data_IF_127077243587
#
_entry.id   IF_127077243587
#
_cell.length_a   1.000
_cell.length_b   1.000
_cell.length_c   1.000
_cell.angle_alpha   90.00
_cell.angle_beta   90.00
_cell.angle_gamma   90.00
#
_symmetry.space_group_name_H-M   'P 1'
#
loop_
_entity.id
_entity.type
_entity.pdbx_description
1 polymer ?
#
# COMPACT_ATOMS: atom_id res chain seq x y z
N UNK A 1 16.82 -18.17 0.23
CA UNK A 1 17.12 -18.67 1.62
C UNK A 1 16.01 -18.51 2.05
N UNK A 2 15.72 -19.51 3.40
CA UNK A 2 14.81 -19.59 4.58
C UNK A 2 14.11 -18.09 4.96
N UNK A 3 12.93 -18.09 4.79
CA UNK A 3 12.94 -15.92 5.85
C UNK A 3 13.00 -16.28 7.04
N UNK A 4 13.10 -17.43 8.10
CA UNK A 4 13.14 -18.05 9.21
C UNK A 4 14.49 -17.45 9.60
N UNK A 5 15.33 -16.87 8.57
CA UNK A 5 16.65 -16.48 8.85
C UNK A 5 16.82 -14.83 8.96
N UNK A 6 15.96 -14.28 8.58
CA UNK A 6 16.04 -12.58 8.17
C UNK A 6 15.52 -11.96 9.32
N UNK A 7 14.24 -12.60 9.61
CA UNK A 7 13.16 -12.46 10.47
C UNK A 7 12.64 -13.21 11.90
N UNK A 8 13.41 -12.71 12.95
CA UNK A 8 12.84 -13.54 14.46
C UNK A 8 12.09 -13.06 15.45
N UNK A 9 11.40 -13.13 16.33
CA UNK A 9 10.96 -13.00 17.15
C UNK A 9 11.78 -12.35 18.48
N UNK A 10 12.25 -11.03 17.98
CA UNK A 10 13.30 -9.81 18.83
C UNK A 10 12.82 -8.89 18.31
N UNK A 11 13.55 -7.33 19.12
CA UNK A 11 13.08 -7.35 20.62
C UNK A 11 12.36 -6.00 20.66
N UNK A 12 11.80 -5.76 21.83
CA UNK A 12 10.79 -4.20 21.84
C UNK A 12 11.29 -3.16 21.68
N UNK A 13 12.59 -3.40 20.76
CA UNK A 13 13.24 -1.97 20.08
C UNK A 13 13.09 -1.96 19.10
N UNK A 14 12.05 -1.16 18.67
CA UNK A 14 12.36 -0.52 16.78
C UNK A 14 13.32 0.85 16.88
N UNK A 15 13.68 1.35 15.43
CA UNK A 15 14.31 2.57 15.45
C UNK A 15 13.17 3.75 15.83
N UNK A 16 13.68 4.71 15.99
CA UNK A 16 12.99 6.25 16.31
C UNK A 16 12.27 6.66 15.06
N UNK A 17 10.12 6.73 15.35
CA UNK A 17 9.44 6.86 14.74
C UNK A 17 9.55 7.88 13.94
N UNK A 18 9.37 8.19 12.67
CA UNK A 18 9.70 9.42 11.38
C UNK A 18 11.13 9.57 11.28
N UNK A 19 12.02 8.80 11.29
CA UNK A 19 13.47 9.03 11.09
C UNK A 19 14.09 8.32 9.77
N UNK A 20 14.53 9.11 8.94
CA UNK A 20 14.56 8.00 7.66
C UNK A 20 15.55 7.06 7.86
N UNK A 21 15.48 6.23 6.82
CA UNK A 21 16.85 5.45 6.65
C UNK A 21 17.31 4.69 8.09
N UNK A 22 16.77 4.03 8.87
CA UNK A 22 17.16 3.78 10.12
C UNK A 22 18.34 2.15 10.08
N UNK A 23 19.11 2.47 10.68
CA UNK A 23 20.27 1.16 10.21
C UNK A 23 19.44 0.14 10.17
N UNK A 24 19.50 -0.98 8.93
CA UNK A 24 19.43 -2.33 8.90
C UNK A 24 20.31 -3.20 9.78
N UNK A 25 19.31 -4.46 10.19
CA UNK A 25 20.02 -5.36 10.79
C UNK A 25 20.54 -6.21 9.78
N UNK A 26 21.76 -6.77 10.38
CA UNK A 26 23.38 -7.23 9.50
C UNK A 26 22.42 -8.70 8.74
N UNK A 27 21.46 -9.25 8.75
CA UNK A 27 21.20 -10.41 8.73
C UNK A 27 20.59 -10.33 7.37
N UNK A 28 20.05 -8.75 6.93
CA UNK A 28 19.17 -8.01 5.86
C UNK A 28 20.35 -7.37 4.97
N UNK A 29 21.66 -7.12 5.54
CA UNK A 29 22.69 -7.03 4.53
C UNK A 29 23.47 -8.14 4.38
N UNK A 30 23.41 -9.10 5.05
CA UNK A 30 24.01 -10.77 4.67
C UNK A 30 23.34 -10.91 2.88
N UNK A 31 21.94 -10.76 3.16
CA UNK A 31 21.40 -11.33 2.01
C UNK A 31 21.21 -10.24 0.95
N UNK A 32 21.21 -8.89 1.01
CA UNK A 32 21.12 -7.68 -0.08
C UNK A 32 23.22 -7.95 -0.57
N UNK A 33 23.87 -8.21 0.22
CA UNK A 33 25.06 -8.34 -0.44
C UNK A 33 24.84 -9.54 -1.40
N UNK A 34 24.66 -11.05 -1.24
CA UNK A 34 24.38 -11.89 -1.98
C UNK A 34 23.69 -11.77 -2.88
N UNK A 35 22.73 -11.23 -2.82
CA UNK A 35 22.08 -10.57 -4.06
C UNK A 35 22.84 -9.25 -5.02
N UNK A 36 23.11 -8.70 -4.64
CA UNK A 36 23.75 -7.95 -4.86
C UNK A 36 25.13 -8.14 -5.91
N UNK A 37 25.82 -9.39 -5.43
CA UNK A 37 26.77 -10.13 -5.60
C UNK A 37 26.57 -10.75 -6.95
N UNK A 38 24.98 -11.36 -6.95
CA UNK A 38 24.43 -12.12 -7.82
C UNK A 38 24.16 -11.39 -9.58
N UNK A 39 24.36 -10.20 -9.78
CA UNK A 39 23.94 -9.20 -10.24
C UNK A 39 22.19 -9.11 -10.45
N UNK A 40 21.42 -9.15 -9.24
CA UNK A 40 19.78 -9.11 -9.22
C UNK A 40 19.28 -7.78 -8.93
N UNK A 41 20.22 -7.10 -8.30
CA UNK A 41 20.18 -5.58 -8.14
C UNK A 41 20.95 -4.50 -9.19
N UNK A 42 20.18 -3.66 -9.89
CA UNK A 42 21.40 -2.75 -10.62
C UNK A 42 22.79 -2.41 -10.16
N UNK A 43 24.08 -2.48 -10.97
CA UNK A 43 25.47 -1.36 -10.07
C UNK A 43 25.67 -0.28 -10.81
N UNK A 44 25.22 0.25 -11.55
CA UNK A 44 24.63 1.44 -12.58
C UNK A 44 23.55 2.66 -12.45
N UNK A 45 22.52 1.90 -11.61
CA UNK A 45 21.40 2.72 -11.01
C UNK A 45 22.09 3.52 -9.89
N UNK A 46 22.60 5.39 -9.81
CA UNK A 46 22.79 5.80 -8.73
C UNK A 46 21.54 6.32 -7.91
N UNK A 47 21.60 6.56 -6.35
CA UNK A 47 20.36 7.05 -5.74
C UNK A 47 20.31 8.86 -6.27
N UNK A 48 19.00 9.17 -6.55
CA UNK A 48 18.76 10.52 -6.72
C UNK A 48 19.10 11.51 -5.84
N UNK A 49 19.23 12.79 -6.52
CA UNK A 49 19.28 13.65 -5.13
C UNK A 49 17.79 14.58 -4.82
N UNK A 50 17.95 15.45 -4.41
CA UNK A 50 16.83 16.04 -4.06
C UNK A 50 16.57 17.25 -4.28
N UNK A 51 16.03 18.12 -5.41
CA UNK A 51 16.19 19.19 -6.00
C UNK A 51 14.43 19.52 -5.73
N UNK A 52 14.43 20.65 -4.82
CA UNK A 52 13.69 21.70 -4.95
C UNK A 52 12.46 20.93 -4.13
N UNK A 53 12.81 19.65 -3.46
CA UNK A 53 11.65 18.44 -3.00
C UNK A 53 11.14 17.55 -3.53
N UNK A 54 11.91 17.29 -5.28
CA UNK A 54 11.72 16.27 -6.07
C UNK A 54 13.10 15.35 -6.42
N UNK A 55 13.14 13.51 -6.70
CA UNK A 55 14.35 13.12 -6.99
C UNK A 55 14.38 13.64 -8.83
N UNK A 56 15.97 13.67 -8.38
CA UNK A 56 16.27 14.05 -9.96
C UNK A 56 17.80 13.01 -9.98
N UNK A 57 18.02 12.49 -11.19
CA UNK A 57 19.31 11.64 -11.41
C UNK A 57 20.16 12.75 -12.17
N UNK A 58 21.56 12.53 -11.32
CA UNK A 58 22.49 13.11 -11.63
C UNK A 58 22.85 13.51 -13.13
N UNK A 59 22.49 12.52 -13.85
CA UNK A 59 23.04 12.32 -15.43
C UNK A 59 21.31 12.93 -16.37
N UNK A 60 20.50 12.47 -15.50
CA UNK A 60 19.34 12.85 -16.77
C UNK A 60 18.67 11.17 -17.06
N UNK A 61 19.14 10.33 -16.56
CA UNK A 61 18.93 8.55 -16.57
C UNK A 61 18.02 8.48 -16.42
N UNK A 62 16.57 8.96 -15.43
CA UNK A 62 15.49 8.21 -14.95
C UNK A 62 14.62 8.36 -15.88
N UNK A 63 14.58 8.52 -17.32
CA UNK A 63 13.70 8.00 -18.30
C UNK A 63 14.09 6.99 -19.40
N UNK A 64 15.41 6.52 -18.91
CA UNK A 64 15.88 5.36 -19.86
C UNK A 64 15.12 4.06 -18.99
N UNK A 65 15.09 2.75 -19.80
CA UNK A 65 14.83 1.70 -19.58
C UNK A 65 15.65 0.61 -18.55
N UNK A 66 16.64 1.47 -18.49
CA UNK A 66 17.33 0.36 -17.70
C UNK A 66 17.13 1.22 -15.57
N UNK A 67 17.22 2.21 -15.95
CA UNK A 67 16.66 3.07 -14.60
C UNK A 67 14.93 2.67 -14.41
N UNK A 68 14.49 3.20 -15.78
CA UNK A 68 12.65 2.57 -15.53
C UNK A 68 11.89 3.45 -13.99
N UNK A 69 12.42 4.98 -14.04
CA UNK A 69 11.47 5.18 -13.03
C UNK A 69 10.44 5.75 -13.10
N UNK A 70 9.81 5.48 -12.12
CA UNK A 70 7.89 5.68 -12.52
C UNK A 70 7.69 7.31 -12.03
N UNK A 71 8.55 7.80 -11.22
CA UNK A 71 8.20 9.28 -10.82
C UNK A 71 8.89 10.27 -12.42
N UNK A 72 9.75 9.57 -12.90
CA UNK A 72 10.25 10.32 -14.38
C UNK A 72 9.81 10.95 -15.50
N UNK A 73 8.98 9.26 -15.72
CA UNK A 73 8.54 9.08 -17.38
C UNK A 73 7.14 8.13 -17.02
N UNK A 74 6.93 7.59 -15.74
CA UNK A 74 5.74 6.37 -15.93
C UNK A 74 6.24 5.17 -16.01
N UNK A 75 7.43 4.64 -15.92
CA UNK A 75 7.70 3.04 -16.38
C UNK A 75 7.61 2.30 -15.35
N UNK A 76 7.26 1.52 -15.83
CA UNK A 76 6.47 0.32 -15.17
C UNK A 76 7.44 -1.25 -15.38
N UNK A 77 7.65 -1.86 -13.74
CA UNK A 77 8.36 -3.32 -14.47
C UNK A 77 7.33 -4.12 -14.75
N UNK A 78 7.76 -5.41 -15.30
CA UNK A 78 7.19 -6.14 -15.62
C UNK A 78 6.10 -6.96 -14.44
N UNK A 79 6.85 -7.29 -13.17
CA UNK A 79 5.96 -7.39 -12.20
C UNK A 79 5.15 -6.29 -11.32
N UNK A 80 5.49 -4.87 -11.58
CA UNK A 80 4.63 -4.13 -11.04
C UNK A 80 3.02 -4.29 -11.10
N UNK A 81 2.18 -4.27 -9.54
CA UNK A 81 0.88 -4.45 -9.83
C UNK A 81 0.22 -3.14 -10.21
N UNK A 82 0.11 -2.87 -11.43
CA UNK A 82 -0.92 -1.24 -11.33
C UNK A 82 -2.37 -1.24 -11.83
N UNK A 83 -2.88 -2.42 -12.37
CA UNK A 83 -3.92 -2.43 -13.04
C UNK A 83 -4.44 -3.36 -12.54
N UNK A 84 -5.97 -3.38 -12.11
CA UNK A 84 -7.18 -4.28 -11.50
C UNK A 84 -7.20 -5.44 -12.71
N UNK A 85 -7.99 -6.50 -12.60
CA UNK A 85 -8.66 -7.20 -13.54
C UNK A 85 -9.88 -6.80 -14.14
N UNK A 86 -10.28 -6.41 -15.18
CA UNK A 86 -11.36 -6.58 -15.75
C UNK A 86 -12.16 -6.63 -14.86
N UNK A 87 -13.54 -5.51 -14.75
CA UNK A 87 -14.41 -5.26 -13.50
C UNK A 87 -13.89 -5.32 -12.40
N UNK A 88 -12.78 -5.39 -11.59
CA UNK A 88 -12.52 -4.97 -10.74
C UNK A 88 -11.90 -3.72 -10.17
N UNK A 89 -12.26 -3.68 -8.64
CA UNK A 89 -11.84 -2.29 -8.13
C UNK A 89 -10.26 -3.25 -6.51
N UNK A 90 -9.20 -2.98 -6.82
CA UNK A 90 -8.67 -3.11 -6.03
C UNK A 90 -8.73 -2.09 -5.04
N UNK A 91 -9.16 -2.52 -3.75
CA UNK A 91 -9.41 -1.44 -2.34
C UNK A 91 -8.41 -1.60 -1.53
N UNK A 92 -7.37 -0.07 -1.27
CA UNK A 92 -6.13 0.34 -0.53
C UNK A 92 -6.13 1.25 -0.40
N UNK A 93 -5.47 1.48 1.01
CA UNK A 93 -5.31 2.94 1.49
C UNK A 93 -3.82 2.85 1.70
N UNK A 94 -3.50 4.05 1.65
CA UNK A 94 -2.16 4.23 2.11
C UNK A 94 -1.74 5.31 3.33
N UNK A 95 -0.36 5.41 3.83
CA UNK A 95 -0.31 6.23 5.04
C UNK A 95 -0.73 5.84 6.40
N UNK A 96 -1.93 4.67 6.45
CA UNK A 96 -1.97 3.99 7.94
C UNK A 96 -1.00 3.70 8.73
N UNK A 97 -1.63 3.46 10.07
CA UNK A 97 -2.95 3.38 10.70
C UNK A 97 -2.97 4.81 11.21
N UNK A 98 -3.82 5.31 11.36
CA UNK A 98 -3.94 7.00 11.78
C UNK A 98 -5.49 7.52 12.44
N UNK A 99 -5.93 8.25 12.95
CA UNK A 99 -7.24 8.59 13.85
C UNK A 99 -8.50 8.19 12.90
N UNK A 100 -8.24 8.27 11.94
CA UNK A 100 -9.34 8.73 10.91
C UNK A 100 -9.87 7.31 10.42
N UNK A 101 -9.05 6.21 10.36
CA UNK A 101 -8.78 4.94 10.10
C UNK A 101 -9.86 4.21 10.82
N UNK A 102 -10.22 4.37 11.94
CA UNK A 102 -11.07 4.09 13.00
C UNK A 102 -12.87 3.69 12.81
N UNK A 103 -13.31 4.89 11.66
CA UNK A 103 -14.39 5.21 11.09
C UNK A 103 -14.22 4.24 9.95
N UNK A 104 -13.23 4.32 8.78
CA UNK A 104 -12.63 3.42 7.68
C UNK A 104 -12.90 1.88 7.92
N UNK A 105 -12.31 1.24 8.98
CA UNK A 105 -12.52 0.21 9.39
C UNK A 105 -13.75 -1.01 9.90
N UNK A 106 -14.55 0.38 10.88
CA UNK A 106 -15.78 -0.11 11.52
C UNK A 106 -16.45 0.25 10.05
N UNK A 107 -16.27 0.97 8.98
CA UNK A 107 -16.99 0.84 7.65
C UNK A 107 -17.24 -0.36 6.72
N UNK A 108 -15.40 -0.18 6.71
CA UNK A 108 -15.22 -1.54 6.07
C UNK A 108 -16.01 -2.97 6.81
N UNK A 109 -15.41 -3.33 7.59
CA UNK A 109 -16.46 -4.38 8.59
C UNK A 109 -17.70 -4.56 8.40
N UNK A 110 -18.19 -3.45 8.40
CA UNK A 110 -19.69 -3.29 8.16
C UNK A 110 -20.60 -3.74 6.79
N UNK A 111 -19.15 -3.19 5.81
CA UNK A 111 -19.61 -4.30 4.63
C UNK A 111 -19.15 -5.57 4.18
N UNK A 112 -18.58 -6.17 5.36
CA UNK A 112 -18.03 -6.98 4.66
C UNK A 112 -16.79 -7.20 3.67
N UNK A 113 -16.34 -5.86 3.68
CA UNK A 113 -15.23 -5.79 2.68
C UNK A 113 -13.85 -5.73 3.65
N UNK A 114 -12.79 -6.49 2.56
CA UNK A 114 -11.27 -6.25 3.08
C UNK A 114 -10.46 -5.17 2.22
N UNK A 115 -9.69 -4.43 2.98
CA UNK A 115 -8.82 -3.45 1.98
C UNK A 115 -7.39 -4.06 2.32
N UNK A 116 -6.31 -3.45 1.25
CA UNK A 116 -5.08 -3.34 1.43
C UNK A 116 -4.55 -1.81 2.39
N UNK A 117 -4.11 -2.13 3.39
CA UNK A 117 -3.58 -1.11 4.10
C UNK A 117 -1.67 -0.89 3.75
N UNK A 118 -1.30 -0.06 2.98
CA UNK A 118 0.14 -0.04 3.04
C UNK A 118 0.55 1.08 4.09
N UNK A 119 1.13 0.19 5.52
CA UNK A 119 1.05 1.03 6.36
C UNK A 119 3.07 1.28 6.44
N UNK A 120 3.08 3.04 7.35
CA UNK A 120 4.29 3.15 7.76
C UNK A 120 4.58 2.15 8.64
N UNK A 121 5.93 2.17 8.95
CA UNK A 121 6.05 1.16 10.17
C UNK A 121 5.87 2.62 11.67
N UNK A 122 6.62 4.00 11.41
CA UNK A 122 6.34 4.52 12.47
C UNK A 122 5.12 4.65 13.18
N UNK A 123 4.05 4.40 11.80
CA UNK A 123 2.15 5.02 12.50
C UNK A 123 1.89 3.74 12.74
N UNK A 124 2.38 2.47 12.58
CA UNK A 124 2.09 1.49 13.45
C UNK A 124 2.83 1.40 14.85
N UNK A 125 3.45 1.41 15.60
CA UNK A 125 3.66 1.97 16.78
C UNK A 125 2.94 3.03 17.37
N UNK A 126 2.69 4.26 16.60
CA UNK A 126 1.83 5.37 17.06
C UNK A 126 0.17 4.99 17.06
N UNK A 127 0.09 4.48 16.26
CA UNK A 127 -1.34 3.84 16.64
C UNK A 127 -1.26 2.25 16.59
N UNK A 128 -0.63 1.46 17.31
CA UNK A 128 -0.75 0.15 17.65
C UNK A 128 -1.92 -0.37 17.77
N UNK A 129 -3.28 -0.04 18.28
CA UNK A 129 -4.51 0.08 18.87
C UNK A 129 -5.25 -0.44 17.70
N UNK A 130 -4.66 0.79 16.53
CA UNK A 130 -5.88 0.87 15.31
C UNK A 130 -4.95 -0.65 14.18
N UNK A 131 -3.49 -0.11 14.41
CA UNK A 131 -3.33 -1.66 13.74
C UNK A 131 -3.54 -3.05 13.85
N UNK A 132 -3.64 -3.33 15.80
CA UNK A 132 -4.40 -4.52 15.77
C UNK A 132 -5.81 -4.29 15.17
N UNK A 133 -6.79 -3.13 15.13
CA UNK A 133 -8.10 -3.46 15.02
C UNK A 133 -8.13 -3.83 13.37
N UNK A 134 -7.02 -3.02 12.00
CA UNK A 134 -7.33 -3.93 11.01
C UNK A 134 -6.96 -5.26 10.32
N UNK A 135 -5.99 -5.66 11.61
CA UNK A 135 -5.67 -7.41 11.79
C UNK A 135 -6.81 -7.88 12.18
N UNK A 136 -7.40 -7.52 13.36
CA UNK A 136 -8.54 -8.19 13.73
C UNK A 136 -9.57 -7.95 12.79
N UNK A 137 -9.95 -7.26 12.03
CA UNK A 137 -10.88 -6.98 10.76
C UNK A 137 -10.65 -8.39 9.99
N UNK A 138 -9.61 -8.44 9.17
CA UNK A 138 -8.87 -9.95 8.50
C UNK A 138 -8.72 -8.94 7.16
N UNK A 139 -8.07 -7.55 7.33
CA UNK A 139 -7.41 -6.87 6.16
C UNK A 139 -6.24 -7.51 5.76
N UNK A 140 -5.56 -6.58 4.58
CA UNK A 140 -3.93 -6.91 4.02
C UNK A 140 -3.06 -6.12 4.34
N UNK A 141 -2.28 -6.77 5.48
CA UNK A 141 -1.41 -5.27 5.60
C UNK A 141 -0.28 -5.70 4.89
N UNK A 142 0.11 -4.42 4.09
CA UNK A 142 1.47 -4.10 3.43
C UNK A 142 2.16 -3.04 3.69
N UNK A 143 3.53 -3.44 3.14
CA UNK A 143 4.70 -1.87 3.44
C UNK A 143 4.72 -0.94 2.97
N UNK A 144 4.85 0.46 3.70
CA UNK A 144 5.00 1.83 2.99
C UNK A 144 6.02 2.39 3.71
N UNK A 145 7.10 1.59 3.56
CA UNK A 145 8.53 2.33 4.69
C UNK A 145 8.18 2.23 5.90
N UNK A 146 9.72 2.85 6.30
CA UNK A 146 9.52 3.06 7.55
C UNK A 146 9.20 4.61 8.29
N UNK A 147 9.82 5.71 7.32
CA UNK A 147 9.41 7.03 7.34
C UNK A 147 8.75 7.92 6.20
N UNK A 148 8.51 6.77 5.24
CA UNK A 148 7.92 7.95 4.19
C UNK A 148 8.92 8.59 3.10
N UNK A 149 10.05 7.95 3.14
CA UNK A 149 10.47 9.11 2.08
C UNK A 149 10.62 8.41 0.30
N UNK A 150 11.22 9.33 -0.41
CA UNK A 150 11.68 9.42 -1.59
C UNK A 150 12.70 8.00 -1.93
N UNK A 151 12.13 7.10 -2.24
CA UNK A 151 13.02 5.45 -2.13
C UNK A 151 13.99 5.47 -3.23
N UNK A 152 14.37 6.37 -4.18
CA UNK A 152 15.16 6.81 -5.35
C UNK A 152 15.99 7.69 -4.80
N UNK A 153 15.99 8.38 -3.71
CA UNK A 153 16.87 9.37 -3.08
C UNK A 153 17.74 8.34 -2.02
N UNK A 154 17.51 7.37 -1.69
CA UNK A 154 17.83 6.43 -0.64
C UNK A 154 18.75 5.68 -0.88
N UNK A 155 20.26 5.66 -0.45
CA UNK A 155 20.99 4.83 -0.61
C UNK A 155 20.94 3.15 -0.32
N UNK A 156 21.09 2.46 -1.07
CA UNK A 156 20.97 1.05 -1.17
C UNK A 156 20.75 0.34 0.76
N UNK A 157 21.52 1.01 1.36
CA UNK A 157 21.53 0.70 3.22
C UNK A 157 20.53 1.58 3.81
N UNK A 158 20.14 2.52 3.53
CA UNK A 158 18.93 3.48 3.88
C UNK A 158 17.74 2.60 3.75
N UNK A 159 17.34 2.51 2.33
CA UNK A 159 15.84 1.20 1.95
C UNK A 159 16.07 0.33 2.31
N UNK A 160 17.21 -0.75 2.79
CA UNK A 160 17.08 -1.56 3.77
C UNK A 160 16.93 -1.65 4.84
N UNK A 161 17.10 -0.66 5.52
CA UNK A 161 16.04 -0.09 6.62
C UNK A 161 14.68 0.41 6.43
N UNK A 162 14.12 1.32 5.76
CA UNK A 162 12.97 1.48 5.40
C UNK A 162 11.95 0.28 5.15
N UNK A 163 12.20 -0.38 4.60
CA UNK A 163 11.70 -2.16 4.24
C UNK A 163 11.76 -2.95 5.28
N UNK A 164 12.99 -3.17 5.61
CA UNK A 164 13.43 -4.16 6.59
C UNK A 164 12.12 -4.34 8.05
N UNK A 165 12.69 -2.91 8.73
CA UNK A 165 11.55 -2.51 9.89
C UNK A 165 10.93 -2.46 9.44
N UNK A 166 10.10 -2.06 8.72
CA UNK A 166 8.64 -2.29 8.93
C UNK A 166 8.02 -3.46 8.83
N UNK A 167 8.95 -4.63 7.97
CA UNK A 167 8.46 -6.01 7.51
C UNK A 167 8.67 -6.63 8.90
N UNK A 168 9.59 -6.06 10.07
CA UNK A 168 10.00 -7.17 11.21
C UNK A 168 9.11 -6.30 11.93
N UNK A 169 8.49 -5.23 12.05
CA UNK A 169 7.12 -4.62 12.94
C UNK A 169 6.19 -5.58 12.55
N UNK A 170 5.71 -5.32 11.36
CA UNK A 170 4.62 -6.38 11.26
C UNK A 170 4.71 -7.80 11.56
N UNK A 171 6.33 -8.15 11.26
CA UNK A 171 5.92 -9.73 11.73
C UNK A 171 6.12 -10.57 13.27
N UNK A 172 6.53 -8.70 14.14
CA UNK A 172 6.67 -9.30 15.49
C UNK A 172 5.14 -9.05 15.50
N UNK A 173 4.43 -8.28 15.69
CA UNK A 173 2.64 -7.85 15.81
C UNK A 173 1.56 -9.42 15.44
N UNK A 174 2.14 -9.51 14.21
CA UNK A 174 1.40 -10.67 13.45
C UNK A 174 1.69 -11.88 13.66
N UNK A 175 3.38 -12.28 13.57
CA UNK A 175 3.89 -13.29 12.54
C UNK A 175 3.95 -13.50 11.67
N UNK A 176 3.12 -12.49 10.57
CA UNK A 176 3.12 -12.59 9.17
C UNK A 176 4.36 -11.46 8.37
N UNK A 177 4.71 -12.02 7.22
CA UNK A 177 5.53 -11.01 6.34
C UNK A 177 4.47 -10.60 4.99
N UNK A 178 4.82 -9.85 5.37
CA UNK A 178 4.00 -8.67 4.40
C UNK A 178 4.59 -8.94 2.91
N UNK A 179 3.71 -9.06 1.83
CA UNK A 179 3.62 -9.71 0.39
C UNK A 179 3.85 -8.23 -0.64
N UNK A 180 3.35 -7.16 0.04
CA UNK A 180 3.13 -6.14 -1.15
C UNK A 180 3.78 -4.88 -0.24
N UNK A 181 4.81 -4.38 -1.12
CA UNK A 181 5.18 -2.78 -0.66
C UNK A 181 4.90 -1.62 -1.99
N UNK A 182 4.18 -0.32 -1.38
CA UNK A 182 3.87 0.58 -2.07
C UNK A 182 5.57 1.94 -2.18
N UNK A 183 5.82 2.25 -3.33
CA UNK A 183 6.60 3.21 -2.67
C UNK A 183 5.72 4.36 -2.35
N UNK A 184 6.35 5.21 -1.24
CA UNK A 184 6.16 7.05 -0.96
C UNK A 184 6.06 7.65 -2.11
N UNK A 185 5.10 8.37 -2.42
CA UNK A 185 4.97 9.43 -3.89
C UNK A 185 5.00 8.40 -5.28
N UNK A 186 4.92 7.29 -5.54
CA UNK A 186 5.00 6.29 -5.97
C UNK A 186 6.94 5.97 -6.47
N UNK A 187 7.76 6.29 -5.63
CA UNK A 187 9.02 6.79 -5.70
C UNK A 187 9.75 5.21 -6.28
N UNK A 188 9.84 4.87 -7.12
CA UNK A 188 10.35 3.99 -7.38
C UNK A 188 11.47 3.57 -9.28
N UNK A 189 12.37 2.77 -8.88
CA UNK A 189 13.09 2.75 -9.97
C UNK A 189 13.48 1.35 -10.34
N UNK A 190 14.46 0.55 -11.06
CA UNK A 190 14.45 -0.86 -11.33
C UNK A 190 15.13 -0.98 -9.87
N UNK A 191 16.30 -0.33 -9.21
CA UNK A 191 16.98 -0.75 -8.06
C UNK A 191 16.23 -0.84 -6.77
N UNK A 192 15.30 -0.07 -6.76
CA UNK A 192 14.24 0.23 -5.58
C UNK A 192 13.40 -1.40 -5.17
N UNK A 193 12.66 -1.54 -6.81
CA UNK A 193 12.02 -2.65 -6.97
C UNK A 193 13.31 -4.09 -6.57
N UNK A 194 14.27 -4.28 -7.43
CA UNK A 194 15.29 -5.25 -7.24
C UNK A 194 15.63 -5.25 -5.25
N UNK A 195 15.71 -4.28 -5.01
CA UNK A 195 15.49 -4.54 -3.79
C UNK A 195 14.71 -4.82 -2.59
N UNK A 196 13.25 -4.21 -2.80
CA UNK A 196 12.17 -4.73 -2.33
C UNK A 196 11.47 -6.44 -2.70
N UNK A 197 12.20 -6.68 -3.65
CA UNK A 197 11.59 -8.11 -4.64
C UNK A 197 12.76 -9.27 -3.82
N UNK A 198 13.83 -9.18 -4.26
CA UNK A 198 15.38 -10.00 -4.41
C UNK A 198 15.55 -9.88 -2.31
N UNK A 199 15.20 -8.58 -1.98
CA UNK A 199 15.91 -8.82 -0.27
C UNK A 199 14.60 -9.00 0.53
N UNK A 200 13.86 -8.58 0.42
CA UNK A 200 12.85 -8.86 1.02
C UNK A 200 11.47 -9.76 0.69
N UNK A 201 11.04 -10.06 -0.87
CA UNK A 201 10.52 -10.70 -1.24
C UNK A 201 9.20 -9.89 -1.27
N UNK A 202 9.03 -8.75 -1.65
CA UNK A 202 7.80 -7.83 -1.66
C UNK A 202 7.75 -7.39 -3.15
N UNK A 203 6.37 -7.32 -3.34
CA UNK A 203 5.82 -7.00 -5.04
C UNK A 203 5.44 -5.63 -5.22
N UNK A 204 6.19 -4.40 -6.07
CA UNK A 204 6.06 -3.56 -5.96
C UNK A 204 4.24 -2.85 -6.34
N UNK A 205 3.79 -2.35 -5.72
CA UNK A 205 2.16 -2.11 -6.01
C UNK A 205 2.20 -0.28 -6.49
N UNK A 206 1.34 0.33 -7.64
CA UNK A 206 1.44 1.53 -7.98
C UNK A 206 -0.31 1.67 -7.75
N UNK A 207 -0.58 2.32 -8.76
CA UNK A 207 -2.23 2.47 -9.58
C UNK A 207 -2.34 2.91 -10.56
N UNK A 208 -3.25 2.88 -11.25
CA UNK A 208 -3.90 3.34 -12.59
C UNK A 208 -4.63 4.90 -12.56
N UNK A 209 -5.31 5.22 -11.26
CA UNK A 209 -5.68 6.55 -11.37
C UNK A 209 -5.28 6.98 -9.61
N UNK A 210 -5.25 8.38 -9.32
CA UNK A 210 -4.95 9.49 -8.41
C UNK A 210 -6.08 10.41 -8.25
N UNK A 211 -6.26 10.54 -6.94
CA UNK A 211 -7.43 11.21 -6.30
C UNK A 211 -7.18 12.56 -5.96
N UNK A 212 -5.87 12.49 -5.90
CA UNK A 212 -5.10 13.86 -4.65
C UNK A 212 -6.26 14.07 -3.28
N UNK A 213 -6.26 13.17 -2.63
CA UNK A 213 -6.96 12.80 -1.32
C UNK A 213 -6.09 13.92 -0.53
N UNK A 214 -4.81 13.11 -0.10
CA UNK A 214 -3.89 14.03 0.32
C UNK A 214 -3.84 15.66 0.07
N UNK A 215 -4.16 16.15 -0.50
CA UNK A 215 -4.00 17.29 -1.27
C UNK A 215 -5.12 18.01 -0.48
N UNK A 216 -5.11 19.12 0.57
CA UNK A 216 -6.02 20.19 1.00
C UNK A 216 -6.61 20.89 -0.13
N UNK A 217 -6.88 20.86 -0.97
CA UNK A 217 -7.43 21.39 -2.04
C UNK A 217 -8.14 21.02 -2.39
N UNK A 218 -8.94 19.65 -2.00
CA UNK A 218 -9.75 18.38 -2.46
C UNK A 218 -11.03 18.45 -1.48
N UNK A 219 -11.79 18.42 -1.46
CA UNK A 219 -12.93 18.16 -0.47
C UNK A 219 -13.38 16.52 -0.17
N UNK A 220 -14.22 16.25 0.86
CA UNK A 220 -15.18 14.88 0.50
C UNK A 220 -15.74 14.64 -0.56
N UNK A 221 -16.65 15.65 -0.99
CA UNK A 221 -17.32 15.44 -1.60
C UNK A 221 -17.04 16.00 -3.40
N UNK A 222 -15.51 16.39 -3.43
CA UNK A 222 -15.17 16.19 -4.75
C UNK A 222 -14.35 15.07 -5.16
N UNK A 223 -14.05 14.62 -4.01
CA UNK A 223 -13.56 13.10 -3.60
C UNK A 223 -14.59 11.98 -4.32
N UNK A 224 -15.41 11.91 -3.63
CA UNK A 224 -16.45 10.89 -3.96
C UNK A 224 -17.10 11.44 -5.48
N UNK A 225 -17.29 12.52 -5.74
CA UNK A 225 -17.63 12.56 -7.53
C UNK A 225 -16.25 12.11 -8.25
N UNK A 226 -15.41 12.07 -7.73
CA UNK A 226 -14.25 11.47 -8.77
C UNK A 226 -14.01 10.39 -8.60
N UNK A 227 -14.35 10.02 -8.03
CA UNK A 227 -14.27 8.18 -7.67
C UNK A 227 -15.57 7.57 -8.15
N UNK A 228 -16.73 8.70 -8.37
CA UNK A 228 -17.96 8.01 -8.80
C UNK A 228 -17.87 8.42 -10.79
N UNK A 229 -16.74 9.10 -10.82
CA UNK A 229 -16.54 9.46 -12.44
C UNK A 229 -16.01 8.33 -12.64
N UNK A 230 -14.94 7.47 -12.19
CA UNK A 230 -13.93 6.75 -12.97
C UNK A 230 -14.50 5.08 -12.65
N UNK A 231 -15.57 4.72 -11.40
CA UNK A 231 -16.73 3.87 -11.64
C UNK A 231 -17.55 3.75 -12.96
N UNK A 232 -17.76 4.35 -13.37
CA UNK A 232 -18.83 4.92 -14.47
C UNK A 232 -17.71 4.58 -16.07
N UNK A 233 -16.49 5.13 -15.57
CA UNK A 233 -15.50 4.13 -17.05
C UNK A 233 -15.71 2.67 -17.37
N UNK A 234 -15.49 2.62 -19.02
CA UNK A 234 -15.19 1.54 -19.25
C UNK A 234 -14.33 0.59 -18.35
N UNK A 235 -14.80 -1.07 -17.73
CA UNK A 235 -13.90 -1.59 -16.43
C UNK A 235 -12.98 -2.36 -17.16
N UNK A 236 -12.16 -1.90 -18.12
CA UNK A 236 -11.10 -2.60 -18.55
C UNK A 236 -10.04 -1.77 -18.79
N UNK A 237 -8.76 -1.21 -18.41
CA UNK A 237 -8.48 -2.09 -17.29
C UNK A 237 -9.18 -2.10 -15.90
N UNK A 238 -9.16 -3.05 -15.22
CA UNK A 238 -9.67 -2.87 -13.45
C UNK A 238 -8.80 -1.56 -12.55
N UNK A 239 -9.69 -0.87 -12.11
CA UNK A 239 -8.94 0.05 -10.88
C UNK A 239 -7.94 -0.48 -9.97
N UNK A 240 -7.05 0.48 -9.92
CA UNK A 240 -6.14 0.28 -8.71
C UNK A 240 -5.73 1.80 -8.37
N UNK A 241 -6.33 2.50 -7.02
CA UNK A 241 -6.98 3.85 -6.60
C UNK A 241 -5.99 4.28 -5.59
N UNK A 242 -5.40 5.31 -6.09
CA UNK A 242 -4.43 6.19 -4.96
C UNK A 242 -5.80 6.50 -3.71
N UNK A 243 -5.77 6.24 -2.49
CA UNK A 243 -6.71 6.98 -1.70
C UNK A 243 -5.81 6.60 -0.54
N UNK A 244 -5.85 7.56 0.31
CA UNK A 244 -5.05 7.40 1.76
C UNK A 244 -6.30 7.79 3.12
N UNK A 245 -6.06 6.97 3.92
CA UNK A 245 -6.12 7.17 5.58
C UNK A 245 -6.06 7.98 6.76
N UNK A 246 -5.19 8.97 5.98
CA UNK A 246 -4.49 10.21 6.17
C UNK A 246 -5.91 11.05 7.12
N UNK A 247 -6.92 11.20 6.57
CA UNK A 247 -7.60 12.38 6.88
C UNK A 247 -9.30 12.19 6.63
N UNK A 248 -9.85 12.38 7.73
CA UNK A 248 -11.61 12.03 8.00
C UNK A 248 -12.06 12.74 6.55
N UNK A 249 -11.38 13.84 5.89
CA UNK A 249 -12.04 14.11 4.12
C UNK A 249 -12.01 12.77 3.35
N UNK A 250 -10.40 11.99 3.38
CA UNK A 250 -10.32 10.93 2.36
C UNK A 250 -11.39 10.12 2.87
N UNK A 251 -11.52 9.23 4.28
CA UNK A 251 -12.40 8.43 4.33
C UNK A 251 -13.79 8.52 4.40
N UNK A 252 -14.09 9.52 4.22
CA UNK A 252 -15.67 10.18 3.93
C UNK A 252 -15.82 9.76 2.50
N UNK A 253 -14.62 10.43 1.73
CA UNK A 253 -15.13 10.38 0.07
C UNK A 253 -15.58 8.99 -0.54
N UNK A 254 -14.00 7.93 0.24
CA UNK A 254 -14.58 6.59 -0.03
C UNK A 254 -15.63 6.07 0.32
N UNK A 255 -15.68 6.61 1.89
CA UNK A 255 -17.61 5.97 2.34
C UNK A 255 -18.61 6.42 1.90
N UNK A 256 -18.56 7.41 0.77
CA UNK A 256 -19.87 8.25 -0.32
C UNK A 256 -19.81 7.51 -1.12
N UNK A 257 -18.67 7.03 -1.82
CA UNK A 257 -18.35 6.62 -3.07
C UNK A 257 -18.79 4.98 -2.93
N UNK A 258 -18.31 4.69 -2.25
CA UNK A 258 -18.12 2.35 -2.35
C UNK A 258 -20.07 2.07 -2.40
N UNK A 259 -20.62 2.50 -2.04
CA UNK A 259 -22.29 1.59 -2.38
C UNK A 259 -22.03 2.23 -4.31
N UNK A 260 -21.83 3.18 -4.64
CA UNK A 260 -21.74 3.17 -5.90
C UNK A 260 -21.19 2.36 -6.67
N UNK A 261 -19.54 2.66 -6.10
CA UNK A 261 -18.94 0.92 -6.60
C UNK A 261 -19.79 -0.52 -6.61
N UNK A 262 -20.34 -0.33 -5.43
CA UNK A 262 -21.34 -1.84 -5.65
C UNK A 262 -22.19 -1.43 -6.58
N UNK A 263 -23.12 -0.67 -6.54
CA UNK A 263 -24.12 -0.77 -7.41
C UNK A 263 -24.38 -0.36 -8.98
N UNK A 264 -22.59 0.20 -9.34
CA UNK A 264 -22.34 -0.13 -10.62
C UNK A 264 -21.69 -1.46 -10.98
N UNK A 265 -21.99 -2.61 -10.23
CA UNK A 265 -21.61 -3.97 -10.05
C UNK A 265 -19.99 -4.22 -10.07
N UNK A 266 -18.92 -3.47 -9.40
CA UNK A 266 -17.68 -3.78 -9.38
C UNK A 266 -17.49 -4.84 -8.42
N UNK A 267 -16.58 -5.78 -8.76
CA UNK A 267 -16.21 -6.76 -7.76
C UNK A 267 -14.82 -6.08 -6.78
N UNK A 268 -15.34 -5.55 -5.91
CA UNK A 268 -14.03 -4.71 -5.16
C UNK A 268 -13.36 -5.84 -3.96
N UNK A 269 -12.12 -5.91 -4.11
CA UNK A 269 -11.46 -6.59 -3.27
C UNK A 269 -10.04 -5.90 -2.55
N UNK A 270 -9.40 -6.31 -1.44
CA UNK A 270 -8.14 -6.45 -1.58
C UNK A 270 -6.73 -6.65 -2.46
N UNK A 271 -5.88 -6.36 -2.61
CA UNK A 271 -5.01 -6.50 -4.05
C UNK A 271 -4.48 -7.74 -4.16
N UNK A 272 -4.18 -8.38 -3.28
CA UNK A 272 -3.86 -10.08 -3.55
C UNK A 272 -5.14 -10.95 -4.29
N UNK A 273 -6.12 -10.44 -3.33
CA UNK A 273 -7.67 -11.17 -3.76
C UNK A 273 -8.14 -10.83 -5.04
N UNK A 274 -7.42 -9.79 -5.51
CA UNK A 274 -7.56 -9.63 -7.40
C UNK A 274 -6.76 -10.56 -8.12
N UNK A 275 -5.66 -11.02 -7.79
CA UNK A 275 -4.58 -11.97 -8.83
C UNK A 275 -4.39 -13.51 -8.16
N UNK A 276 -5.65 -13.56 -6.97
CA UNK A 276 -5.10 -14.97 -6.42
C UNK A 276 -3.98 -15.54 -5.71
N UNK A 277 -3.22 -14.13 -5.07
CA UNK A 277 -2.01 -14.50 -4.39
C UNK A 277 -2.29 -13.94 -3.02
N UNK A 278 -1.14 -14.86 -2.07
CA UNK A 278 -1.58 -14.76 -0.76
C UNK A 278 -1.41 -13.36 -0.41
N UNK A 279 -1.90 -12.88 0.90
CA UNK A 279 -1.86 -11.38 1.65
C UNK A 279 -0.13 -11.28 2.06
N UNK A 280 0.05 -12.81 2.73
CA UNK A 280 1.54 -12.76 3.30
C UNK A 280 2.20 -13.95 2.76
N UNK A 281 3.36 -13.76 3.05
CA UNK A 281 4.27 -14.16 2.26
C UNK A 281 4.40 -15.42 2.63
N UNK A 282 3.99 -15.81 3.99
CA UNK A 282 4.08 -16.70 4.79
C UNK A 282 2.85 -17.19 5.27
N UNK A 283 1.86 -16.98 4.80
CA UNK A 283 0.51 -17.03 5.19
C UNK A 283 -0.57 -16.87 3.93
N UNK A 284 -1.76 -17.61 3.58
CA UNK A 284 -2.72 -17.25 2.73
C UNK A 284 -3.01 -15.84 2.68
N UNK A 285 -3.70 -15.91 4.08
CA UNK A 285 -4.76 -14.76 4.45
C UNK A 285 -3.93 -14.30 5.93
N UNK A 286 -5.05 -13.50 6.29
CA UNK A 286 -5.36 -13.04 7.86
C UNK A 286 -5.79 -14.16 9.14
N UNK A 287 -6.55 -15.24 8.39
CA UNK A 287 -7.08 -16.26 9.35
C UNK A 287 -5.84 -17.53 9.15
N UNK A 288 -5.54 -17.96 8.14
CA UNK A 288 -4.72 -18.75 7.70
C UNK A 288 -3.62 -19.14 8.78
N UNK A 289 -3.47 -20.33 9.13
CA UNK A 289 -1.82 -20.52 9.91
C UNK A 289 -0.79 -20.04 9.05
N UNK A 290 0.42 -19.51 9.93
CA UNK A 290 1.65 -19.31 9.16
C UNK A 290 2.46 -20.58 8.55
N UNK A 291 3.00 -20.24 8.16
CA UNK A 291 4.51 -20.95 7.45
C UNK A 291 5.99 -20.85 8.05
N UNK A 292 6.48 -21.57 8.35
CA UNK A 292 7.98 -21.46 8.34
C UNK A 292 8.66 -20.71 7.51
N UNK A 293 8.54 -21.08 6.37
CA UNK A 293 9.11 -21.04 4.93
C UNK A 293 8.01 -20.22 3.95
N UNK A 294 8.60 -19.32 3.06
CA UNK A 294 7.87 -18.67 1.98
C UNK A 294 6.72 -19.49 1.19
N UNK A 295 5.59 -19.17 1.28
CA UNK A 295 4.80 -19.77 0.12
C UNK A 295 5.30 -19.49 -1.09
N UNK A 296 5.55 -20.45 -1.45
CA UNK A 296 6.42 -19.88 -3.12
C UNK A 296 5.44 -19.23 -4.47
N UNK A 297 5.61 -18.35 -5.33
CA UNK A 297 5.36 -17.58 -6.36
C UNK A 297 4.02 -18.50 -7.37
N UNK A 298 2.57 -18.57 -6.97
CA UNK A 298 2.23 -19.12 -7.99
C UNK A 298 1.00 -19.95 -7.47
N UNK A 299 -0.42 -19.76 -8.21
CA UNK A 299 -1.53 -20.30 -7.65
C UNK A 299 -1.77 -21.67 -6.41
N UNK A 300 -1.78 -21.40 -5.79
CA UNK A 300 -2.67 -22.22 -4.98
C UNK A 300 -3.56 -22.95 -5.32
N UNK A 301 -2.91 -24.36 -5.70
CA UNK A 301 -4.10 -24.95 -5.97
C UNK A 301 -5.59 -25.65 -4.72
N UNK A 302 -6.62 -24.99 -5.44
CA UNK A 302 -7.80 -25.59 -4.55
C UNK A 302 -7.71 -26.55 -3.62
N UNK A 303 -7.23 -28.33 -3.83
CA UNK A 303 -6.89 -29.03 -3.26
C UNK A 303 -6.16 -29.28 -1.80
N UNK A 304 -5.44 -28.36 -1.46
CA UNK A 304 -4.76 -28.17 -0.40
C UNK A 304 -5.77 -27.86 0.71
N UNK A 305 -7.27 -27.25 0.70
CA UNK A 305 -8.26 -26.80 1.80
C UNK A 305 -8.63 -28.07 2.10
N UNK A 306 -8.69 -29.39 1.62
CA UNK A 306 -8.63 -30.52 2.83
C UNK A 306 -8.22 -31.06 3.77
N UNK A 307 -7.30 -30.97 4.27
CA UNK A 307 -6.63 -31.43 4.88
C UNK A 307 -5.89 -31.33 6.27
N UNK A 308 -6.61 -30.41 7.36
CA UNK A 308 -6.57 -30.24 8.42
C UNK A 308 -7.74 -30.20 9.38
N UNK A 309 -8.45 -30.74 9.18
CA UNK A 309 -9.62 -31.37 9.93
C UNK A 309 -9.85 -31.68 11.61
N UNK A 310 -9.81 -30.71 12.41
CA UNK A 310 -10.12 -31.25 13.66
C UNK A 310 -9.39 -32.11 14.74
N UNK A 311 -8.51 -31.36 15.49
CA UNK A 311 -8.65 -32.11 16.51
C UNK A 311 -8.52 -31.35 18.01
N UNK A 312 -10.02 -31.23 18.33
CA UNK A 312 -10.33 -30.33 19.55
C UNK A 312 -9.69 -30.87 20.91
N UNK A 313 -8.62 -30.44 21.47
CA UNK A 313 -8.63 -30.43 23.03
C UNK A 313 -9.01 -29.69 24.12
N UNK A 314 -10.21 -30.67 24.53
CA UNK A 314 -10.93 -29.62 25.65
C UNK A 314 -10.59 -29.67 27.14
N UNK A 315 -10.37 -28.27 27.65
CA UNK A 315 -9.45 -28.33 28.88
C UNK A 315 -10.10 -26.96 29.37
N UNK A 316 -11.56 -27.03 30.24
CA UNK A 316 -12.17 -26.71 30.63
C UNK A 316 -11.72 -26.20 32.60
N UNK A 317 -11.73 -25.02 32.69
CA UNK A 317 -11.45 -24.15 34.01
C UNK A 317 -12.29 -22.99 34.45
N UNK A 318 -12.64 -23.71 35.73
CA UNK A 318 -14.01 -23.24 36.22
C UNK A 318 -13.60 -21.88 36.73
N UNK A 319 -13.98 -20.75 36.97
CA UNK A 319 -14.35 -20.07 37.97
C UNK A 319 -15.88 -18.90 38.83
N UNK A 320 -15.88 -19.68 39.40
CA UNK A 320 -17.21 -19.13 40.50
C UNK A 320 -17.49 -17.64 40.56
N UNK A 321 -18.36 -17.62 40.88
CA UNK A 321 -18.95 -15.82 41.21
C UNK A 321 -19.15 -15.88 42.89
N UNK A 322 -18.96 -15.02 43.22
CA UNK A 322 -19.20 -14.85 45.02
C UNK A 322 -20.35 -13.25 44.96
N UNK A 323 -20.62 -12.78 46.39
CA UNK A 323 -21.75 -11.86 46.37
C UNK A 323 -21.27 -10.99 47.75
N UNK A 324 -21.46 -9.69 47.36
CA UNK A 324 -22.19 -8.40 48.25
C UNK A 324 -21.72 -9.15 49.41
N UNK A 325 -21.39 -8.08 50.74
CA UNK A 325 -22.69 -6.17 50.96
C UNK A 325 -21.64 -5.72 51.20
N UNK A 326 -22.41 -4.54 51.21
CA UNK A 326 -22.75 -3.26 51.51
C UNK A 326 -22.55 -2.36 53.35
N UNK A 327 -21.82 -1.55 52.97
CA UNK A 327 -22.22 -0.57 54.43
C UNK A 327 -21.52 0.77 54.06
N UNK A 328 -22.22 1.50 54.04
CA UNK A 328 -22.02 3.37 54.17
C UNK A 328 -21.47 3.53 56.00
N UNK A 329 -20.89 4.83 56.10
CA UNK A 329 -21.78 6.13 55.97
C UNK A 329 -21.24 7.38 55.84
N UNK A 330 -21.66 8.45 56.22
CA UNK A 330 -21.22 9.50 55.99
C UNK A 330 -21.54 10.99 57.07
N UNK A 331 -20.79 12.14 57.04
CA UNK A 331 -21.18 13.54 57.81
C UNK A 331 -19.86 14.30 57.93
N UNK A 332 -20.06 15.32 57.61
CA UNK A 332 -19.69 16.49 58.07
C UNK A 332 -18.39 17.03 58.45
N UNK A 333 -18.30 18.17 59.15
CA UNK A 333 -18.47 19.85 58.08
C UNK A 333 -17.44 21.00 58.34
N UNK A 334 -17.46 21.94 58.03
CA UNK A 334 -17.20 23.07 58.29
C UNK A 334 -16.30 23.96 57.11
N UNK A 335 -16.26 24.83 56.05
CA UNK A 335 -16.81 26.61 56.91
C UNK A 335 -14.94 26.89 57.69
N UNK A 336 -14.58 27.77 57.61
CA UNK A 336 -15.25 29.47 56.87
C UNK A 336 -14.13 30.30 56.09
N UNK A 337 -14.55 30.85 54.93
CA UNK A 337 -15.10 32.40 54.50
C UNK A 337 -13.57 33.42 54.79
N UNK A 338 -13.68 34.04 54.15
CA UNK A 338 -14.19 35.40 53.15
C UNK A 338 -13.84 35.88 51.79
N UNK A 339 -14.44 37.04 51.35
CA UNK A 339 -14.91 38.03 50.76
C UNK A 339 -13.51 38.83 50.21
N UNK A 340 -13.30 39.55 49.45
CA UNK A 340 -14.63 40.06 47.63
C UNK A 340 -13.91 41.44 47.35
N UNK A 341 -14.19 41.63 46.03
CA UNK A 341 -14.02 42.64 45.29
C UNK A 341 -13.03 43.55 44.58
N UNK A 342 -12.42 44.99 43.84
CA UNK A 342 -13.45 45.47 43.10
C UNK A 342 -12.45 46.24 41.89
N UNK A 343 -13.40 46.23 40.87
CA UNK A 343 -13.34 47.34 39.75
C UNK A 343 -11.87 48.48 39.85
N UNK A 344 -11.66 48.92 38.60
CA UNK A 344 -11.79 49.03 37.00
C UNK A 344 -10.84 50.23 36.44
N UNK A 345 -11.21 49.92 35.10
CA UNK A 345 -10.65 50.72 33.62
C UNK A 345 -10.17 51.79 33.91
N UNK A 346 -9.53 52.24 33.06
CA UNK A 346 -9.03 53.04 32.20
C UNK A 346 -8.56 52.77 30.79
N UNK A 347 -8.50 54.09 29.82
CA UNK A 347 -8.97 53.90 28.25
C UNK A 347 -8.02 55.06 27.33
N UNK A 348 -8.42 55.51 26.46
CA UNK A 348 -7.62 56.21 25.39
C UNK A 348 -6.55 56.10 24.83
N UNK A 349 -5.65 56.91 24.03
CA UNK A 349 -6.25 56.78 22.81
C UNK A 349 -5.07 56.56 21.41
N UNK A 350 -4.93 56.53 19.99
CA UNK A 350 -6.63 56.62 19.14
C UNK A 350 -5.50 55.91 17.65
N UNK A 351 -6.72 55.78 16.99
CA UNK A 351 -7.12 55.84 15.62
C UNK A 351 -5.62 55.33 14.26
N UNK A 352 -5.38 54.55 13.53
CA UNK A 352 -4.97 54.49 12.36
C UNK A 352 -5.30 53.38 11.48
N UNK A 353 -6.02 52.54 10.78
CA UNK A 353 -5.98 51.18 10.07
C UNK A 353 -7.24 50.59 9.28
N UNK A 354 -7.68 51.70 8.50
CA UNK A 354 -9.12 50.97 7.50
C UNK A 354 -9.01 51.57 6.46
N UNK A 355 -8.02 50.83 5.70
CA UNK A 355 -8.27 50.82 4.04
C UNK A 355 -7.08 49.72 3.80
N UNK A 356 -6.28 49.11 4.44
CA UNK A 356 -5.55 48.51 3.22
C UNK A 356 -5.81 47.01 3.45
N UNK A 357 -6.75 46.84 4.47
CA UNK A 357 -7.09 45.09 4.62
C UNK A 357 -7.48 44.75 3.58
N UNK A 358 -8.64 45.16 3.30
CA UNK A 358 -9.63 44.84 2.00
C UNK A 358 -8.84 44.19 0.88
N UNK A 359 -8.02 45.43 0.58
CA UNK A 359 -7.13 45.10 -1.07
C UNK A 359 -6.19 43.51 -0.80
N UNK A 360 -5.44 43.53 0.59
CA UNK A 360 -4.69 42.76 0.94
C UNK A 360 -5.66 41.38 1.36
N UNK A 361 -6.63 41.23 1.45
CA UNK A 361 -7.36 40.09 1.47
C UNK A 361 -7.98 39.59 0.42
N UNK A 362 -8.39 40.79 -1.26
CA UNK A 362 -8.64 40.32 -2.27
C UNK A 362 -7.81 40.18 -3.39
N UNK A 363 -6.41 40.52 -2.92
CA UNK A 363 -5.09 40.12 -3.84
C UNK A 363 -4.98 38.43 -3.27
N UNK A 364 -4.49 38.42 -2.04
CA UNK A 364 -4.90 37.24 -1.50
C UNK A 364 -5.78 35.68 -2.11
N UNK A 365 -7.22 36.59 -2.34
CA UNK A 365 -7.98 35.71 -2.75
C UNK A 365 -7.61 35.41 -4.07
N UNK A 366 -7.74 36.31 -4.86
CA UNK A 366 -7.12 35.96 -6.50
C UNK A 366 -5.96 35.01 -6.59
N UNK A 367 -4.77 35.32 -5.71
CA UNK A 367 -3.50 34.75 -5.87
C UNK A 367 -4.22 33.06 -5.54
N UNK A 368 -4.38 32.69 -4.31
CA UNK A 368 -5.51 31.57 -4.22
C UNK A 368 -6.02 30.72 -5.26
N UNK A 369 -7.02 31.51 -5.91
CA UNK A 369 -7.72 31.31 -7.11
C UNK A 369 -7.10 31.46 -7.86
N UNK A 370 -6.01 31.72 -8.48
CA UNK A 370 -5.02 31.69 -9.82
C UNK A 370 -4.20 30.32 -9.55
N UNK A 371 -3.07 30.31 -8.41
CA UNK A 371 -3.20 28.84 -7.32
C UNK A 371 -3.80 27.82 -8.19
N UNK A 372 -5.41 27.91 -7.88
CA UNK A 372 -6.25 26.73 -7.85
C UNK A 372 -6.88 26.20 -9.27
N UNK A 373 -6.15 27.09 -10.13
CA UNK A 373 -6.66 27.61 -11.31
C UNK A 373 -5.65 26.61 -11.86
N UNK A 374 -4.48 27.43 -11.46
CA UNK A 374 -3.09 26.43 -12.15
C UNK A 374 -2.89 25.23 -11.84
N UNK A 375 -2.91 24.99 -10.43
CA UNK A 375 -3.33 23.46 -10.40
C UNK A 375 -4.43 23.00 -10.86
N UNK A 376 -5.59 22.87 -11.30
CA UNK A 376 -6.56 22.46 -11.55
C UNK A 376 -5.82 22.05 -13.43
N UNK A 377 -5.34 23.22 -13.64
CA UNK A 377 -4.56 22.82 -15.48
C UNK A 377 -3.52 21.65 -14.92
N UNK A 378 -2.60 22.27 -14.24
CA UNK A 378 -1.37 21.20 -14.14
C UNK A 378 -2.46 19.73 -14.01
N UNK A 379 -3.06 19.24 -12.89
CA UNK A 379 -3.82 18.21 -12.66
C UNK A 379 -4.62 17.19 -13.73
N UNK A 380 -5.49 18.63 -14.77
CA UNK A 380 -5.91 18.07 -16.10
C UNK A 380 -4.80 17.51 -17.26
N UNK A 381 -3.10 18.73 -17.29
CA UNK A 381 -2.86 17.79 -18.23
C UNK A 381 -1.60 16.43 -17.67
N UNK A 382 -1.68 16.16 -16.08
CA UNK A 382 -1.15 15.12 -15.41
C UNK A 382 -1.97 14.06 -15.71
N UNK A 383 -3.24 14.08 -15.54
CA UNK A 383 -4.08 13.03 -16.46
C UNK A 383 -4.65 12.96 -17.88
N UNK A 384 -4.18 13.73 -18.19
CA UNK A 384 -4.42 13.50 -19.58
C UNK A 384 -3.06 13.04 -20.24
N UNK A 385 -1.66 12.90 -20.15
CA UNK A 385 -0.72 12.65 -19.69
C UNK A 385 -0.41 10.95 -19.46
N UNK A 386 -0.92 10.55 -18.27
CA UNK A 386 -1.30 9.20 -17.20
C UNK A 386 -2.14 8.39 -18.43
N UNK A 387 -3.21 9.14 -18.64
CA UNK A 387 -4.25 8.63 -19.54
C UNK A 387 -3.39 8.02 -20.79
N UNK A 388 -3.10 8.97 -21.72
CA UNK A 388 -2.23 8.51 -22.90
C UNK A 388 -0.87 7.70 -22.82
N UNK A 389 0.56 7.68 -21.71
CA UNK A 389 0.70 6.48 -21.36
C UNK A 389 0.23 5.56 -20.75
N UNK A 390 -0.66 5.06 -19.73
CA UNK A 390 -1.63 3.57 -19.84
C UNK A 390 -1.79 3.17 -21.54
N UNK A 391 -2.60 3.99 -22.01
CA UNK A 391 -3.12 3.03 -23.74
C UNK A 391 -2.07 3.25 -24.38
N UNK A 392 -0.80 3.80 -24.40
CA UNK A 392 0.27 3.75 -24.88
C UNK A 392 1.45 2.76 -24.53
N UNK A 393 1.22 1.90 -23.56
CA UNK A 393 1.89 0.90 -22.72
C UNK A 393 0.95 -0.21 -22.38
N UNK A 394 -0.21 -0.04 -22.29
CA UNK A 394 -0.93 -1.17 -23.02
C UNK A 394 -0.83 -1.54 -24.21
N UNK A 395 -1.07 -0.06 -25.15
CA UNK A 395 -1.06 -1.02 -26.80
C UNK A 395 0.71 -2.01 -27.05
N UNK A 396 1.67 -0.87 -26.08
CA UNK A 396 3.11 -2.16 -26.11
C UNK A 396 2.73 -3.42 -25.22
N UNK A 397 2.13 -3.42 -24.51
CA UNK A 397 1.70 -4.79 -24.29
C UNK A 397 0.92 -5.82 -24.83
N UNK A 398 -0.17 -5.11 -25.65
CA UNK A 398 -0.72 -6.25 -26.75
C UNK A 398 0.18 -6.26 -27.72
N UNK A 399 1.12 -5.71 -28.31
CA UNK A 399 2.04 -6.10 -29.08
C UNK A 399 3.29 -7.03 -28.47
N UNK A 400 3.30 -6.91 -27.34
CA UNK A 400 4.55 -8.41 -27.21
C UNK A 400 3.84 -9.50 -26.82
N UNK A 401 2.07 -9.69 -25.90
CA UNK A 401 1.48 -10.68 -26.00
C UNK A 401 0.86 -11.55 -27.51
N UNK A 402 1.79 -10.74 -28.64
CA UNK A 402 0.63 -10.95 -30.24
C UNK A 402 1.86 -11.72 -30.47
N UNK A 403 2.96 -11.31 -30.00
CA UNK A 403 4.47 -11.32 -30.70
C UNK A 403 4.61 -12.94 -30.20
N UNK A 404 4.41 -13.20 -28.93
CA UNK A 404 4.91 -14.24 -27.69
C UNK A 404 3.84 -15.54 -28.33
N UNK A 405 2.59 -15.06 -28.87
CA UNK A 405 1.59 -16.31 -29.36
C UNK A 405 2.60 -17.62 -29.78
N UNK A 406 1.54 -18.70 -29.26
CA UNK A 406 2.41 -19.92 -29.94
C UNK A 406 1.97 -20.50 -31.39
N UNK A 407 1.61 -19.62 -32.22
CA UNK A 407 1.47 -19.78 -33.78
C UNK A 407 3.01 -19.39 -34.06
N UNK A 408 3.55 -18.48 -34.04
CA UNK A 408 5.02 -18.02 -34.08
C UNK A 408 5.84 -18.97 -33.81
N UNK A 409 6.06 -19.28 -32.69
CA UNK A 409 6.88 -20.60 -31.60
C UNK A 409 6.84 -21.94 -32.98
N UNK A 410 6.00 -22.44 -33.58
CA UNK A 410 5.63 -23.52 -34.16
C UNK A 410 5.98 -23.38 -35.68
N UNK A 411 6.03 -22.06 -35.58
CA UNK A 411 7.27 -21.99 -37.53
C UNK A 411 8.27 -22.25 -37.35
N UNK A 412 8.94 -21.26 -36.33
CA UNK A 412 10.37 -20.74 -35.95
C UNK A 412 11.08 -22.49 -36.13
N UNK A 413 10.41 -23.65 -34.72
CA UNK A 413 10.69 -25.02 -34.48
C UNK A 413 10.70 -25.46 -36.03
N UNK A 414 10.10 -25.21 -37.26
CA UNK A 414 10.06 -25.87 -38.46
C UNK A 414 11.50 -25.95 -39.46
N UNK A 415 12.11 -24.84 -39.57
CA UNK A 415 12.94 -24.42 -39.61
C UNK A 415 14.67 -24.90 -39.39
N UNK A 416 14.19 -24.81 -38.10
CA UNK A 416 14.95 -25.35 -36.85
C UNK A 416 15.71 -26.95 -36.79
N UNK A 417 15.02 -27.54 -37.50
CA UNK A 417 15.77 -29.01 -37.95
C UNK A 417 15.95 -30.07 -37.22
N UNK A 418 15.16 -29.66 -35.47
CA UNK A 418 15.41 -30.60 -34.66
C UNK A 418 13.81 -31.46 -34.35
N UNK A 419 14.82 -32.93 -34.21
CA UNK A 419 13.95 -34.11 -33.81
C UNK A 419 14.37 -34.59 -32.20
N UNK A 420 12.88 -34.63 -31.62
CA UNK A 420 13.09 -34.77 -30.61
C UNK A 420 12.42 -36.92 -30.87
N UNK A 421 13.35 -37.56 -30.19
CA UNK A 421 12.96 -39.33 -30.04
C UNK A 421 12.45 -39.93 -28.80
N UNK A 422 11.46 -38.97 -28.46
CA UNK A 422 10.84 -39.14 -27.24
C UNK A 422 9.34 -39.57 -27.15
N UNK A 423 8.27 -39.71 -28.30
CA UNK A 423 7.46 -40.19 -28.84
C UNK A 423 7.39 -41.14 -29.92
N UNK A 424 7.81 -42.07 -29.57
CA UNK A 424 7.43 -43.47 -29.75
C UNK A 424 7.06 -44.83 -29.25
N UNK A 425 6.04 -45.15 -29.26
CA UNK A 425 5.40 -46.64 -28.22
C UNK A 425 4.20 -47.12 -29.15
N UNK A 426 4.00 -47.81 -29.38
CA UNK A 426 2.75 -47.97 -30.46
C UNK A 426 1.22 -48.31 -29.76
N UNK A 427 0.20 -48.02 -30.50
CA UNK A 427 -0.94 -48.68 -29.86
C UNK A 427 -1.67 -49.92 -30.41
N UNK A 428 -1.89 -50.42 -29.02
CA UNK A 428 -2.04 -51.98 -29.39
C UNK A 428 -3.79 -52.10 -30.02
N UNK A 429 -3.33 -52.64 -30.77
CA UNK A 429 -4.71 -52.96 -31.70
C UNK A 429 -5.82 -54.00 -31.24
N UNK A 430 -7.15 -53.61 -30.71
CA UNK A 430 -8.30 -55.13 -30.58
C UNK A 430 -8.76 -55.19 -31.64
N UNK A 431 -8.85 -56.11 -32.14
CA UNK A 431 -10.00 -56.60 -33.27
C UNK A 431 -11.28 -57.25 -32.46
N UNK A 432 -12.21 -56.65 -32.93
CA UNK A 432 -13.80 -57.74 -32.50
C UNK A 432 -13.82 -58.36 -33.52
N UNK A 433 -14.35 -59.91 -34.42
CA UNK A 433 -14.97 -60.37 -35.13
C UNK A 433 -15.71 -61.96 -34.32
N UNK A 434 -16.93 -61.85 -34.70
CA UNK A 434 -17.78 -63.05 -33.86
C UNK A 434 -18.10 -62.80 -32.99
#
# INVERSE_FOLDING_TARGET
>A
MSASHMFRRATSSYPTPDVSGPTPLQAWIDVYNTVKASGLIPADIEPTTLENGAPVYADGSGSTTAVCSWTQNGCLAADDIVDAPDGMIGIAFDDGPQPPSSALYTFLAAQSQKATHFMIGSRIIDNSALFQTAVANGDEIASHTWSHPYCTSMTDMQLLGELGWTSQLIFDMTGRLPALFRPPYGDTDNRVRAIARHVFNLTTVIWNHDTDDWSSAVSASELATELTTWIALPKSPGLIMLEHELSNKSVTGFIDAYPQMKSAGWQTRPISSLFGLPFYQNSINDTSATTTEPIADGLISSTQVASTSIQAATSAASFTTSTRPTSTPASTSKTSSDEANSSASHAHVATSAIVGIALGAAALLALLLIMAALYKRRRAGSRSAQRQRLLQDRAGREERDAAFSPTTAASSMREAGYRDSRFDSPAILVQHVG
#
